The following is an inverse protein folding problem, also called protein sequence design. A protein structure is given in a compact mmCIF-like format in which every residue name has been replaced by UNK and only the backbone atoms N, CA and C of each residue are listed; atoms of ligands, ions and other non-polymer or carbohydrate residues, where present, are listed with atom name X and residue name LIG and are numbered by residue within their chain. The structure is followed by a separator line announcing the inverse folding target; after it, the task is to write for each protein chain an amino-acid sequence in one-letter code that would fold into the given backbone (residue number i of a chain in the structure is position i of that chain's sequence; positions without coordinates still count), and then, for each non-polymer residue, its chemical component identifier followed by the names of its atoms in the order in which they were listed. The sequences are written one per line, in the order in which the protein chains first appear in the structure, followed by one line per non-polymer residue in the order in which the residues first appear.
data_IF_587483687472
#
_entry.id   IF_587483687472
#
_cell.length_a   1.000
_cell.length_b   1.000
_cell.length_c   1.000
_cell.angle_alpha   90.00
_cell.angle_beta   90.00
_cell.angle_gamma   90.00
#
_symmetry.space_group_name_H-M   'P 1'
#
loop_
_entity.id
_entity.type
_entity.pdbx_description
1 polymer ?
#
# COMPACT_ATOMS: atom_id res chain seq x y z
N UNK A 1 -14.09 35.64 -14.30
CA UNK A 1 -13.67 34.37 -13.22
C UNK A 1 -12.63 33.83 -13.72
N UNK A 2 -11.41 33.42 -12.71
CA UNK A 2 -10.36 32.44 -13.04
C UNK A 2 -10.69 31.13 -13.65
N UNK A 3 -9.74 30.45 -13.94
CA UNK A 3 -10.12 28.77 -14.93
C UNK A 3 -9.82 28.09 -13.28
N UNK A 4 -9.47 27.97 -12.08
CA UNK A 4 -9.03 27.44 -10.61
C UNK A 4 -10.29 27.87 -10.12
N UNK A 5 -11.19 29.16 -10.21
CA UNK A 5 -12.48 29.42 -9.56
C UNK A 5 -14.16 28.45 -10.01
N UNK A 6 -13.53 28.31 -11.51
CA UNK A 6 -14.81 27.47 -11.85
C UNK A 6 -14.45 25.95 -12.00
N UNK A 7 -12.94 25.16 -11.91
CA UNK A 7 -12.95 24.06 -11.77
C UNK A 7 -12.87 23.57 -10.09
N UNK A 8 -12.93 24.94 -9.50
CA UNK A 8 -13.51 24.55 -7.61
C UNK A 8 -14.65 24.40 -7.56
N UNK A 9 -15.72 25.13 -8.02
CA UNK A 9 -17.29 24.98 -8.21
C UNK A 9 -17.58 23.97 -9.08
N UNK A 10 -17.09 23.52 -10.29
CA UNK A 10 -17.35 22.27 -10.93
C UNK A 10 -17.28 21.22 -9.71
N UNK A 11 -16.07 21.02 -9.21
CA UNK A 11 -15.74 20.23 -8.35
C UNK A 11 -16.49 19.99 -7.05
N UNK A 12 -17.09 21.03 -6.19
CA UNK A 12 -17.38 21.13 -5.70
C UNK A 12 -19.33 20.55 -5.94
N UNK A 13 -20.19 21.27 -6.82
CA UNK A 13 -21.11 20.37 -7.50
C UNK A 13 -21.25 18.86 -8.08
N UNK A 14 -20.11 18.65 -8.63
CA UNK A 14 -20.41 16.97 -8.42
C UNK A 14 -20.08 16.38 -7.53
N UNK A 15 -19.14 16.96 -6.04
CA UNK A 15 -19.89 16.23 -5.12
C UNK A 15 -20.77 16.13 -4.45
N UNK A 16 -21.66 17.32 -4.68
CA UNK A 16 -22.77 17.09 -4.04
C UNK A 16 -24.07 16.89 -5.32
N UNK A 17 -23.94 16.17 -6.17
CA UNK A 17 -24.77 15.28 -7.41
C UNK A 17 -24.75 14.48 -6.04
N UNK A 18 -26.33 13.59 -6.05
CA UNK A 18 -26.97 12.59 -6.05
C UNK A 18 -26.59 11.45 -6.47
N UNK A 19 -26.25 10.15 -5.53
CA UNK A 19 -26.07 9.17 -6.96
C UNK A 19 -27.01 7.67 -5.99
N UNK A 20 -27.69 7.50 -6.74
CA UNK A 20 -28.53 5.50 -5.67
C UNK A 20 -27.75 4.97 -5.46
N UNK A 21 -27.72 4.89 -3.84
CA UNK A 21 -26.77 3.78 -3.16
C UNK A 21 -27.36 2.56 -2.75
N UNK A 22 -27.85 0.95 -3.54
CA UNK A 22 -28.64 -0.13 -3.44
C UNK A 22 -28.53 -0.10 -1.57
N UNK A 23 -27.72 0.38 -1.13
CA UNK A 23 -27.29 0.02 0.75
C UNK A 23 -27.15 1.11 1.09
N UNK A 24 -27.36 2.23 1.07
CA UNK A 24 -27.72 3.57 1.82
C UNK A 24 -28.73 4.09 1.24
N UNK A 25 -29.56 4.23 0.26
CA UNK A 25 -30.20 4.86 -0.68
C UNK A 25 -29.92 6.27 -1.62
N UNK A 26 -30.75 7.30 -1.87
CA UNK A 26 -29.86 8.05 -2.41
C UNK A 26 -29.06 8.92 -1.43
N UNK A 27 -28.02 9.42 -2.20
CA UNK A 27 -26.83 10.70 -1.13
C UNK A 27 -25.95 11.20 -2.48
N UNK A 28 -25.35 12.43 -1.35
CA UNK A 28 -24.49 12.72 -2.57
C UNK A 28 -23.05 12.08 -2.62
N UNK A 29 -22.34 11.88 -3.56
CA UNK A 29 -21.22 11.29 -3.94
C UNK A 29 -20.14 11.64 -3.10
N UNK A 30 -19.84 12.86 -2.54
CA UNK A 30 -19.60 13.20 -1.45
C UNK A 30 -19.06 11.93 -0.15
N UNK A 31 -20.45 11.52 0.43
CA UNK A 31 -21.14 11.21 1.22
C UNK A 31 -20.93 9.50 0.96
N UNK A 32 -21.04 9.06 -0.26
CA UNK A 32 -20.83 7.77 -0.86
C UNK A 32 -19.34 7.46 -1.18
N UNK A 33 -18.56 8.47 -1.28
CA UNK A 33 -16.57 8.19 -1.29
C UNK A 33 -16.19 8.20 0.48
N UNK A 34 -17.12 8.80 1.29
CA UNK A 34 -16.36 8.78 2.95
C UNK A 34 -17.19 7.18 3.47
N UNK A 35 -18.35 7.10 3.16
CA UNK A 35 -18.77 5.20 2.96
C UNK A 35 -17.75 4.40 2.12
N UNK A 36 -17.38 4.30 0.96
CA UNK A 36 -16.34 3.39 0.48
C UNK A 36 -15.16 3.25 1.24
N UNK A 37 -14.45 4.58 2.10
CA UNK A 37 -13.57 4.98 2.53
C UNK A 37 -13.58 3.79 4.04
N UNK A 38 -14.36 4.81 4.43
CA UNK A 38 -14.53 4.02 6.45
C UNK A 38 -15.05 2.65 6.00
N UNK A 39 -16.32 2.57 5.64
CA UNK A 39 -16.79 1.34 5.56
C UNK A 39 -16.14 0.33 4.98
N UNK A 40 -15.47 0.44 4.00
CA UNK A 40 -14.69 -0.73 2.42
C UNK A 40 -13.07 -0.78 2.49
N UNK A 41 -12.69 0.56 1.83
CA UNK A 41 -11.18 0.84 2.06
C UNK A 41 -10.43 0.49 3.45
N UNK A 42 -10.19 1.21 4.05
CA UNK A 42 -10.26 1.05 5.34
C UNK A 42 -10.23 -0.47 5.85
N UNK A 43 -11.45 -1.02 6.17
CA UNK A 43 -11.46 -2.34 6.89
C UNK A 43 -10.59 -2.93 6.15
N UNK A 44 -10.83 -3.20 4.54
CA UNK A 44 -10.35 -3.79 3.84
C UNK A 44 -8.23 -4.08 4.31
N UNK A 45 -8.43 -3.05 4.84
CA UNK A 45 -6.35 -2.96 4.56
C UNK A 45 -6.14 -3.33 6.00
N UNK A 46 -7.27 -2.99 7.20
CA UNK A 46 -6.98 -3.21 8.65
C UNK A 46 -6.91 -4.87 8.69
N UNK A 47 -7.87 -5.37 8.26
CA UNK A 47 -8.06 -6.89 8.03
C UNK A 47 -6.79 -7.52 7.50
N UNK A 48 -5.97 -6.94 7.10
CA UNK A 48 -4.23 -7.48 6.25
C UNK A 48 -3.19 -7.17 7.82
N UNK A 49 -4.04 -6.34 8.23
CA UNK A 49 -2.73 -5.73 8.98
C UNK A 49 -2.04 -4.44 9.09
N UNK A 50 -2.79 -3.89 8.38
CA UNK A 50 -2.22 -2.66 7.79
C UNK A 50 -2.77 -1.60 8.42
N UNK A 51 -2.40 -0.37 9.23
CA UNK A 51 -2.75 1.02 10.03
C UNK A 51 -2.65 1.98 8.87
N UNK A 52 -3.65 3.33 8.88
CA UNK A 52 -3.55 3.96 7.94
C UNK A 52 -2.99 5.24 9.06
N UNK A 53 -2.25 6.32 8.72
CA UNK A 53 -1.28 6.67 9.20
C UNK A 53 -2.82 8.33 8.96
N UNK A 54 -3.07 8.84 9.79
CA UNK A 54 -4.24 9.81 10.90
C UNK A 54 -4.89 10.28 9.71
N UNK A 55 -4.28 10.43 8.91
CA UNK A 55 -5.27 11.38 7.94
C UNK A 55 -6.33 10.62 7.10
N UNK A 56 -7.79 10.57 7.07
CA UNK A 56 -8.15 10.34 6.30
C UNK A 56 -9.28 11.39 5.15
N UNK A 57 -9.14 12.37 5.91
CA UNK A 57 -9.58 13.81 5.60
C UNK A 57 -9.28 13.58 3.97
N UNK A 58 -7.19 13.57 3.83
CA UNK A 58 -6.60 13.61 2.87
C UNK A 58 -6.91 12.60 1.73
N UNK A 59 -7.40 11.19 2.55
CA UNK A 59 -7.64 9.98 1.52
C UNK A 59 -8.76 10.30 0.72
N UNK A 60 -9.93 11.11 1.74
CA UNK A 60 -11.18 11.63 1.31
C UNK A 60 -11.30 11.92 0.07
N UNK A 61 -10.35 13.45 0.05
CA UNK A 61 -10.22 14.48 -0.99
C UNK A 61 -9.56 13.89 -2.33
N UNK A 62 -7.91 12.95 -1.89
CA UNK A 62 -7.49 12.63 -3.11
C UNK A 62 -8.27 11.50 -3.71
N UNK A 63 -9.07 10.19 -3.30
CA UNK A 63 -10.16 9.79 -4.10
C UNK A 63 -11.30 10.67 -4.75
N UNK A 64 -12.02 11.44 -4.39
CA UNK A 64 -12.64 11.91 -4.64
C UNK A 64 -12.50 13.11 -5.63
N UNK A 65 -10.96 13.69 -5.84
CA UNK A 65 -10.05 14.35 -6.66
C UNK A 65 -10.06 13.49 -8.06
N UNK A 66 -9.52 12.28 -7.88
CA UNK A 66 -8.80 11.27 -8.58
C UNK A 66 -10.46 10.93 -9.42
N UNK A 67 -11.51 10.65 -8.70
CA UNK A 67 -13.14 10.54 -9.61
C UNK A 67 -13.52 11.98 -10.24
N UNK A 68 -13.39 12.82 -9.66
CA UNK A 68 -13.73 14.00 -10.49
C UNK A 68 -13.31 14.22 -11.56
N UNK A 69 -11.52 14.21 -12.01
CA UNK A 69 -10.87 14.60 -12.93
C UNK A 69 -11.07 13.27 -13.96
N UNK A 70 -11.29 12.02 -13.47
CA UNK A 70 -11.68 10.76 -14.72
C UNK A 70 -12.94 11.03 -14.96
N UNK A 71 -13.96 12.03 -14.24
CA UNK A 71 -15.47 12.09 -14.73
C UNK A 71 -15.50 12.98 -15.99
N UNK A 72 -14.47 14.28 -16.11
CA UNK A 72 -14.07 15.25 -16.84
C UNK A 72 -13.32 14.71 -18.08
N UNK A 73 -12.00 14.17 -18.04
CA UNK A 73 -11.35 13.53 -18.75
C UNK A 73 -11.24 12.01 -18.68
N UNK A 74 -11.67 11.24 -19.27
CA UNK A 74 -11.71 9.83 -18.95
C UNK A 74 -10.01 9.23 -19.34
N UNK A 75 -9.10 10.05 -20.26
CA UNK A 75 -7.92 10.01 -19.99
C UNK A 75 -7.20 10.36 -19.43
N UNK A 76 -7.56 10.98 -18.09
CA UNK A 76 -6.91 11.64 -17.31
C UNK A 76 -6.21 10.46 -16.07
N UNK A 77 -4.40 10.70 -16.27
CA UNK A 77 -3.72 10.04 -15.86
C UNK A 77 -3.59 10.99 -14.22
N UNK A 78 -4.13 10.19 -13.62
CA UNK A 78 -4.25 10.58 -11.98
C UNK A 78 -2.47 10.50 -11.53
N UNK A 79 -1.58 11.54 -11.84
CA UNK A 79 -0.27 11.27 -10.82
C UNK A 79 -0.35 11.20 -9.32
N UNK A 80 -0.63 9.89 -9.00
CA UNK A 80 -0.08 9.72 -7.34
C UNK A 80 1.30 10.11 -7.43
N UNK A 81 1.65 10.96 -6.70
CA UNK A 81 3.07 11.10 -6.34
C UNK A 81 3.94 9.67 -6.16
N UNK A 82 4.55 9.35 -7.34
CA UNK A 82 5.41 8.23 -7.02
C UNK A 82 6.59 8.05 -5.89
N UNK A 83 6.52 8.07 -4.76
CA UNK A 83 7.69 8.24 -4.02
C UNK A 83 8.46 6.72 -4.47
N UNK A 84 9.24 7.48 -5.45
CA UNK A 84 9.85 6.13 -6.04
C UNK A 84 10.85 4.82 -5.89
N UNK A 85 10.58 4.73 -4.64
CA UNK A 85 11.22 3.31 -4.40
C UNK A 85 10.31 2.24 -4.09
N UNK A 86 9.78 1.67 -5.07
CA UNK A 86 9.06 0.70 -4.87
C UNK A 86 9.54 -0.95 -4.03
N UNK A 87 10.30 -0.34 -3.40
CA UNK A 87 11.11 -1.64 -2.29
C UNK A 87 10.75 -2.98 -1.99
N UNK A 88 11.48 -3.53 -1.46
CA UNK A 88 10.98 -5.01 -1.14
C UNK A 88 9.63 -5.09 0.14
N UNK A 89 9.28 -3.84 0.49
CA UNK A 89 8.24 -3.59 1.41
C UNK A 89 7.34 -3.07 0.90
N UNK A 90 7.36 -2.54 -0.49
CA UNK A 90 6.41 -2.16 -1.61
C UNK A 90 5.53 -3.71 -2.01
N UNK A 91 6.73 -4.71 -2.52
CA UNK A 91 6.26 -6.18 -2.85
C UNK A 91 5.85 -6.42 -1.79
N UNK A 92 6.26 -6.33 -0.73
CA UNK A 92 5.60 -7.32 0.33
C UNK A 92 4.05 -6.92 0.49
N UNK A 93 4.08 -5.60 0.39
CA UNK A 93 2.64 -4.94 0.35
C UNK A 93 1.74 -5.35 -0.61
N UNK A 94 2.13 -5.51 -1.98
CA UNK A 94 1.37 -5.79 -2.65
C UNK A 94 1.04 -6.86 -2.92
N UNK A 95 1.63 -7.55 -2.55
CA UNK A 95 1.48 -9.46 -2.16
C UNK A 95 0.59 -10.32 -1.79
N UNK A 96 0.32 -9.16 -0.34
CA UNK A 96 0.07 -9.79 1.02
C UNK A 96 -1.55 -9.51 0.83
N UNK A 97 -2.59 -8.44 -0.11
CA UNK A 97 -3.37 -8.26 -0.62
C UNK A 97 -3.58 -9.16 -1.77
N UNK A 98 -4.00 -9.98 -1.96
CA UNK A 98 -3.99 -10.81 -3.72
C UNK A 98 -5.32 -9.99 -4.76
N UNK A 99 -4.37 -9.89 -5.69
CA UNK A 99 -5.16 -9.38 -7.39
C UNK A 99 -6.85 -9.23 -6.91
N UNK A 100 -7.12 -10.57 -6.34
CA UNK A 100 -8.77 -10.99 -6.58
C UNK A 100 -9.84 -10.15 -4.94
N UNK A 101 -9.16 -10.29 -4.14
CA UNK A 101 -9.53 -9.18 -3.00
C UNK A 101 -9.91 -8.25 -3.38
N UNK A 102 -8.76 -7.55 -4.12
CA UNK A 102 -8.97 -5.76 -4.33
C UNK A 102 -10.01 -5.62 -5.27
N UNK A 103 -10.10 -6.73 -6.36
CA UNK A 103 -11.37 -7.11 -7.53
C UNK A 103 -12.22 -7.09 -7.00
N UNK A 104 -12.51 -8.11 -6.03
CA UNK A 104 -14.12 -7.97 -5.26
C UNK A 104 -14.09 -7.09 -4.67
N UNK A 105 -13.39 -7.02 -4.12
CA UNK A 105 -13.75 -5.24 -3.40
C UNK A 105 -14.32 -4.33 -4.28
N UNK A 106 -13.92 -4.00 -5.07
CA UNK A 106 -13.68 -2.58 -5.82
C UNK A 106 -14.98 -3.37 -6.45
N UNK A 107 -16.02 -4.43 -7.52
CA UNK A 107 -16.71 -4.78 -8.04
C UNK A 107 -18.14 -4.73 -7.02
N UNK A 108 -17.44 -4.96 -5.78
CA UNK A 108 -18.68 -4.95 -4.34
C UNK A 108 -19.09 -3.35 -4.35
N UNK A 109 -18.29 -2.72 -4.29
CA UNK A 109 -18.47 -1.16 -3.83
C UNK A 109 -18.96 -0.69 -5.10
N UNK A 110 -18.86 -1.00 -6.68
CA UNK A 110 -19.16 -0.37 -7.53
C UNK A 110 -21.13 -0.62 -7.98
N UNK A 111 -20.92 -1.98 -7.26
CA UNK A 111 -22.42 -2.46 -7.56
C UNK A 111 -23.19 -1.65 -6.54
N UNK A 112 -22.56 -1.37 -5.27
CA UNK A 112 -23.28 -0.47 -4.41
C UNK A 112 -23.57 1.17 -4.15
N UNK A 113 -22.50 1.80 -5.18
CA UNK A 113 -22.58 2.98 -5.31
C UNK A 113 -22.59 3.54 -6.91
N UNK A 114 -23.97 2.71 -7.53
CA UNK A 114 -24.93 3.38 -9.00
C UNK A 114 -23.65 3.76 -10.07
N UNK A 115 -22.64 3.03 -10.22
CA UNK A 115 -21.54 3.37 -11.24
C UNK A 115 -20.64 4.30 -10.79
N UNK A 116 -20.18 4.46 -9.58
CA UNK A 116 -19.32 5.74 -9.01
C UNK A 116 -17.75 5.27 -9.94
N UNK A 117 -17.40 4.39 -9.71
CA UNK A 117 -16.39 3.45 -10.33
C UNK A 117 -16.38 3.16 -11.81
N UNK A 118 -17.44 3.17 -12.89
CA UNK A 118 -17.80 1.64 -13.88
C UNK A 118 -16.53 2.50 -14.51
N UNK A 119 -16.24 4.26 -14.78
CA UNK A 119 -16.14 4.59 -15.97
C UNK A 119 -14.29 4.61 -15.46
N UNK A 120 -13.59 4.21 -14.65
CA UNK A 120 -12.44 4.30 -13.69
C UNK A 120 -11.94 2.84 -13.51
N UNK A 121 -12.72 1.87 -12.99
CA UNK A 121 -12.33 1.07 -12.58
C UNK A 121 -11.10 0.23 -12.46
N UNK A 122 -10.48 0.09 -13.45
CA UNK A 122 -9.10 -0.34 -13.67
C UNK A 122 -7.87 0.53 -13.16
N UNK A 123 -7.97 1.06 -13.63
CA UNK A 123 -6.91 2.04 -13.40
C UNK A 123 -6.99 3.00 -11.63
N UNK A 124 -8.36 2.82 -11.32
CA UNK A 124 -8.72 3.61 -9.95
C UNK A 124 -7.86 1.96 -9.18
N UNK A 125 -8.26 0.74 -9.76
CA UNK A 125 -7.69 -0.44 -9.07
C UNK A 125 -5.91 -0.38 -8.31
N UNK A 126 -5.53 0.54 -9.60
CA UNK A 126 -3.95 0.43 -8.98
C UNK A 126 -3.84 1.79 -8.45
N UNK A 127 -4.73 2.52 -8.48
CA UNK A 127 -4.52 4.09 -7.85
C UNK A 127 -4.46 3.63 -6.32
N UNK A 128 -5.95 2.81 -6.08
CA UNK A 128 -5.72 2.39 -4.69
C UNK A 128 -5.26 1.60 -3.84
N UNK A 129 -4.08 0.72 -4.65
CA UNK A 129 -3.24 -0.20 -3.94
C UNK A 129 -1.82 0.86 -3.86
N UNK A 130 -1.54 2.04 -4.55
CA UNK A 130 -0.47 2.91 -4.09
C UNK A 130 -0.72 3.74 -3.06
N UNK A 131 -2.04 4.41 -3.35
CA UNK A 131 -2.55 4.91 -2.37
C UNK A 131 -2.50 4.44 -1.04
N UNK A 132 -3.16 3.23 -1.08
CA UNK A 132 -3.03 2.47 0.71
C UNK A 132 -1.59 2.06 0.99
N UNK A 133 -0.36 2.08 0.14
CA UNK A 133 0.93 1.78 0.49
C UNK A 133 1.64 3.11 0.95
N UNK A 134 1.03 4.39 0.38
CA UNK A 134 1.41 5.72 0.58
C UNK A 134 0.83 6.33 2.34
N UNK A 135 0.14 5.71 2.57
CA UNK A 135 -1.03 6.21 3.50
C UNK A 135 -1.10 5.30 4.67
N UNK A 136 -0.42 4.10 4.41
CA UNK A 136 -0.02 3.08 5.98
C UNK A 136 0.65 3.32 6.62
N UNK A 137 0.99 3.63 7.86
CA UNK A 137 2.14 3.25 8.69
C UNK A 137 2.67 2.13 8.77
N UNK A 138 3.70 1.72 8.43
CA UNK A 138 4.53 0.57 8.34
C UNK A 138 4.96 -0.01 9.81
N UNK A 139 5.40 1.25 11.04
CA UNK A 139 5.97 1.06 12.35
C UNK A 139 4.81 0.49 13.32
N UNK A 140 3.57 0.33 12.56
CA UNK A 140 1.97 0.16 13.38
C UNK A 140 1.75 -0.90 12.63
N UNK A 141 2.02 -1.26 11.31
CA UNK A 141 1.27 -2.43 11.02
C UNK A 141 2.06 -3.57 11.27
N UNK A 142 1.17 -4.43 12.13
CA UNK A 142 1.74 -5.91 12.21
C UNK A 142 2.28 -6.90 11.52
N UNK A 143 1.32 -6.48 10.07
CA UNK A 143 2.24 -7.52 9.42
C UNK A 143 3.45 -7.00 8.86
N UNK A 144 3.55 -5.53 8.61
CA UNK A 144 4.70 -5.19 8.28
C UNK A 144 6.20 -5.45 9.41
N UNK A 145 5.39 -5.42 10.57
CA UNK A 145 6.76 -6.07 11.87
C UNK A 145 6.63 -7.59 11.40
N UNK A 146 5.91 -8.36 11.50
CA UNK A 146 6.41 -9.77 11.18
C UNK A 146 7.27 -9.68 10.23
N UNK A 147 7.03 -9.50 8.93
CA UNK A 147 7.60 -9.40 7.85
C UNK A 147 9.51 -8.98 8.30
N UNK A 148 9.39 -8.00 9.05
CA UNK A 148 10.82 -7.59 9.30
C UNK A 148 11.35 -8.82 10.47
N UNK A 149 10.84 -9.36 11.27
CA UNK A 149 10.94 -10.35 12.42
C UNK A 149 11.52 -11.71 11.33
N UNK A 150 10.88 -12.28 10.27
CA UNK A 150 10.88 -13.27 9.62
C UNK A 150 12.20 -12.71 8.89
N UNK A 151 12.49 -11.65 8.05
CA UNK A 151 13.53 -11.22 7.72
C UNK A 151 14.97 -11.07 8.17
N UNK A 152 15.22 -10.57 9.28
CA UNK A 152 16.35 -10.08 10.12
C UNK A 152 16.57 -11.38 10.94
N UNK A 153 15.52 -12.31 11.75
CA UNK A 153 15.66 -14.03 12.25
C UNK A 153 16.36 -14.76 11.45
N UNK A 154 16.48 -14.45 10.35
CA UNK A 154 16.39 -15.65 8.95
C UNK A 154 18.13 -14.68 8.47
N UNK A 155 18.47 -13.75 8.64
CA UNK A 155 19.96 -13.15 8.64
C UNK A 155 20.87 -13.56 9.80
N UNK A 156 20.70 -13.64 11.12
CA UNK A 156 21.74 -13.45 12.09
C UNK A 156 21.74 -15.53 12.25
N UNK A 157 20.97 -16.34 11.73
CA UNK A 157 21.04 -17.63 11.99
C UNK A 157 22.27 -18.54 11.10
N UNK A 158 22.56 -17.94 9.56
CA UNK A 158 23.18 -18.53 8.69
C UNK A 158 24.78 -17.85 9.19
N UNK A 159 24.81 -17.42 9.81
CA UNK A 159 26.80 -16.85 10.16
C UNK A 159 26.72 -17.35 11.72
N UNK A 160 25.68 -17.73 12.14
CA UNK A 160 26.03 -18.37 13.81
C UNK A 160 25.69 -20.20 13.78
N UNK A 161 25.16 -20.19 12.31
CA UNK A 161 25.15 -21.95 12.37
C UNK A 161 26.18 -22.50 11.76
N UNK A 162 27.39 -21.72 10.89
CA UNK A 162 28.05 -22.38 10.13
C UNK A 162 29.09 -22.22 11.28
N UNK A 163 29.40 -21.62 12.12
CA UNK A 163 30.47 -21.73 13.04
C UNK A 163 30.05 -23.07 14.66
N UNK A 164 28.72 -23.20 14.63
CA UNK A 164 28.32 -24.22 15.84
C UNK A 164 28.69 -25.58 15.40
N UNK A 165 28.82 -26.00 13.73
CA UNK A 165 28.77 -27.50 13.54
C UNK A 165 30.21 -27.67 12.89
N UNK A 166 31.43 -27.14 13.30
CA UNK A 166 32.72 -27.38 13.05
C UNK A 166 33.24 -28.29 14.03
N UNK A 167 33.89 -29.24 13.41
CA UNK A 167 34.40 -30.85 14.40
C UNK A 167 35.34 -29.33 15.41
N UNK A 168 35.43 -29.18 16.85
CA UNK A 168 36.77 -28.55 17.43
C UNK A 168 37.69 -29.50 17.23
N UNK A 169 38.34 -30.06 16.65
CA UNK A 169 39.83 -30.46 15.71
C UNK A 169 39.64 -29.53 14.31
N UNK A 170 38.50 -29.61 13.73
CA UNK A 170 39.45 -28.80 12.39
C UNK A 170 39.05 -27.21 12.68
N UNK A 171 38.81 -26.65 13.65
CA UNK A 171 38.92 -25.46 13.90
C UNK A 171 40.01 -25.11 15.08
N UNK A 172 40.71 -26.22 15.60
CA UNK A 172 41.90 -26.08 16.45
C UNK A 172 42.83 -25.88 15.06
N UNK A 173 42.93 -26.98 14.03
CA UNK A 173 43.56 -26.85 12.56
C UNK A 173 43.55 -25.83 12.08
N UNK A 174 42.13 -25.42 11.99
CA UNK A 174 42.25 -24.02 11.06
C UNK A 174 42.90 -22.56 11.50
N UNK A 175 42.86 -22.55 13.10
CA UNK A 175 43.62 -21.32 13.78
C UNK A 175 44.90 -22.09 13.70
N UNK A 176 45.75 -23.14 13.65
CA UNK A 176 47.18 -23.73 13.13
C UNK A 176 47.42 -22.84 11.94
N UNK A 177 47.03 -22.74 11.42
CA UNK A 177 47.34 -22.67 9.76
C UNK A 177 46.89 -21.23 9.81
N UNK A 178 46.10 -20.41 10.06
CA UNK A 178 45.92 -19.01 10.06
C UNK A 178 47.26 -18.29 10.71
N UNK A 179 47.85 -19.00 11.70
CA UNK A 179 48.88 -18.03 12.52
C UNK A 179 50.13 -18.59 12.01
N UNK A 180 50.16 -19.86 11.06
CA UNK A 180 51.41 -20.28 10.17
C UNK A 180 51.56 -18.61 8.84
N UNK A 181 50.29 -18.62 8.60
CA UNK A 181 50.37 -17.92 7.04
C UNK A 181 50.57 -16.48 7.77
N UNK A 182 50.56 -15.53 8.67
CA UNK A 182 50.73 -14.23 9.95
C UNK A 182 52.39 -14.43 9.95
N UNK A 183 52.92 -15.25 10.52
CA UNK A 183 54.39 -15.24 10.70
C UNK A 183 55.25 -15.63 9.07
N UNK A 184 54.81 -15.89 8.12
CA UNK A 184 55.77 -15.71 6.79
C UNK A 184 55.73 -14.61 6.01
N UNK A 185 54.94 -13.47 6.56
CA UNK A 185 54.63 -12.13 5.98
C UNK A 185 55.83 -10.92 6.50
N UNK A 186 56.50 -11.24 7.79
CA UNK A 186 57.19 -10.90 8.44
C UNK A 186 59.24 -11.23 7.83
N UNK A 187 59.31 -11.67 7.16
CA UNK A 187 60.82 -11.57 6.32
C UNK A 187 60.95 -10.47 5.20
#
# INVERSE_FOLDING_TARGET
MSKNTILKNWFLEWQNEEICSYKFGYMPRKHAITKFIKEGYIPLISRNGYVFSKNIEILENTIASMLFFYHIDKFYDYNIPINNNYDEHWYHFNFKIPYENWYSFLNYWNDILDDLFANCASQLFGCLIVLAYQYINLEKSSTYLQYLEDNYSNSDDEQSKKEKNIDPYILDQMNKYTSFKNSRKEE
#
